data_IF_494951550753
#
_entry.id   IF_494951550753
#
_cell.length_a   1.000
_cell.length_b   1.000
_cell.length_c   1.000
_cell.angle_alpha   90.00
_cell.angle_beta   90.00
_cell.angle_gamma   90.00
#
_symmetry.space_group_name_H-M   'P 1'
#
loop_
_entity.id
_entity.type
_entity.pdbx_description
1 polymer ?
#
# COMPACT_ATOMS: atom_id res chain seq x y z
N UNK A 1 -17.46 -8.47 41.55
CA UNK A 1 -17.44 -7.06 40.73
C UNK A 1 -16.46 -6.26 40.88
N UNK A 2 -15.54 -6.41 39.87
CA UNK A 2 -14.61 -5.94 39.82
C UNK A 2 -15.07 -4.16 38.79
N UNK A 3 -15.19 -3.52 39.26
CA UNK A 3 -15.05 -2.20 38.83
C UNK A 3 -13.76 -2.00 38.70
N UNK A 4 -13.76 -1.66 37.23
CA UNK A 4 -12.22 -1.16 36.85
C UNK A 4 -12.05 0.04 36.59
N UNK A 5 -11.72 0.62 38.13
CA UNK A 5 -11.42 2.41 37.80
C UNK A 5 -11.11 2.54 36.62
N UNK A 6 -11.57 3.57 35.48
CA UNK A 6 -10.61 3.54 34.60
C UNK A 6 -10.71 4.82 34.41
N UNK A 7 -9.49 5.34 35.55
CA UNK A 7 -9.11 6.50 35.99
C UNK A 7 -8.64 7.66 34.84
N UNK A 8 -9.07 8.60 35.43
CA UNK A 8 -9.17 10.02 33.86
C UNK A 8 -8.23 9.95 33.52
N UNK A 9 -6.72 9.52 34.08
CA UNK A 9 -6.09 9.97 33.41
C UNK A 9 -5.47 9.09 32.48
N UNK A 10 -5.87 7.82 32.85
CA UNK A 10 -5.95 6.30 32.08
C UNK A 10 -6.63 6.97 30.87
N UNK A 11 -7.92 7.14 30.65
CA UNK A 11 -8.75 7.43 29.61
C UNK A 11 -8.15 8.81 28.92
N UNK A 12 -7.92 9.75 28.81
CA UNK A 12 -6.89 10.52 28.42
C UNK A 12 -5.64 10.12 27.82
N UNK A 13 -4.98 9.13 28.41
CA UNK A 13 -3.73 8.36 27.49
C UNK A 13 -3.94 7.53 26.33
N UNK A 14 -5.21 6.97 26.21
CA UNK A 14 -5.75 6.24 25.58
C UNK A 14 -5.96 6.73 24.08
N UNK A 15 -7.04 7.99 24.70
CA UNK A 15 -7.36 9.02 23.70
C UNK A 15 -6.59 9.55 22.87
N UNK A 16 -5.28 10.11 23.57
CA UNK A 16 -4.38 10.67 22.48
C UNK A 16 -3.23 9.43 22.05
N UNK A 17 -3.19 7.86 22.71
CA UNK A 17 -2.62 7.25 21.62
C UNK A 17 -3.42 6.59 20.89
N UNK A 18 -4.24 6.78 20.88
CA UNK A 18 -4.94 5.44 19.90
C UNK A 18 -5.06 6.11 18.31
N UNK A 19 -5.68 7.42 18.22
CA UNK A 19 -5.24 7.96 16.88
C UNK A 19 -3.83 7.79 16.03
N UNK A 20 -2.73 7.94 17.01
CA UNK A 20 -1.29 7.49 16.71
C UNK A 20 -1.27 5.97 16.34
N UNK A 21 -1.70 4.75 16.63
CA UNK A 21 -1.76 3.45 16.52
C UNK A 21 -2.08 3.31 15.58
N UNK A 22 -3.79 4.25 15.14
CA UNK A 22 -4.19 3.88 14.26
C UNK A 22 -3.54 4.34 13.17
N UNK A 23 -2.93 5.70 13.15
CA UNK A 23 -1.62 5.74 11.82
C UNK A 23 -0.74 5.18 12.03
N UNK A 24 -0.19 4.62 12.45
CA UNK A 24 0.93 3.39 12.44
C UNK A 24 0.38 2.19 11.67
N UNK A 25 -0.81 2.14 12.06
CA UNK A 25 -1.23 0.95 11.54
C UNK A 25 -2.04 0.99 10.20
N UNK A 26 -2.13 2.06 9.36
CA UNK A 26 -2.44 2.51 8.35
C UNK A 26 -1.49 2.74 7.20
N UNK A 27 -0.05 2.92 8.03
CA UNK A 27 1.06 3.14 7.07
C UNK A 27 1.69 1.76 6.82
N UNK A 28 1.95 0.98 7.74
CA UNK A 28 2.70 0.05 8.18
C UNK A 28 2.20 -1.85 7.70
N UNK A 29 0.39 -1.63 7.78
CA UNK A 29 -0.17 -2.86 7.31
C UNK A 29 -0.48 -2.58 6.23
N UNK A 30 -0.60 -1.51 5.15
CA UNK A 30 -1.14 -1.45 4.00
C UNK A 30 -0.52 -1.84 2.86
N UNK A 31 0.99 -2.39 3.15
CA UNK A 31 1.40 -3.13 2.20
C UNK A 31 0.90 -4.45 2.29
N UNK A 32 1.05 -5.20 3.68
CA UNK A 32 0.37 -6.53 3.71
C UNK A 32 -0.81 -6.53 2.70
N UNK A 33 -1.55 -5.69 3.51
CA UNK A 33 -3.47 -5.80 2.87
C UNK A 33 -3.37 -5.61 1.49
N UNK A 34 -2.39 -4.74 0.98
CA UNK A 34 -2.33 -4.60 -0.81
C UNK A 34 -1.99 -6.17 -1.42
N UNK A 35 -0.82 -6.72 -0.83
CA UNK A 35 -0.65 -8.12 -1.04
C UNK A 35 -1.41 -9.22 -1.07
N UNK A 36 -2.24 -8.83 0.02
CA UNK A 36 -3.01 -10.03 0.62
C UNK A 36 -4.63 -10.06 -0.77
N UNK A 37 -4.65 -8.82 -0.36
CA UNK A 37 -5.81 -8.62 -1.54
C UNK A 37 -5.61 -8.66 -3.15
N UNK A 38 -4.60 -8.42 -3.29
CA UNK A 38 -3.86 -8.48 -4.95
C UNK A 38 -3.33 -10.12 -5.02
N UNK A 39 -2.97 -10.69 -4.27
CA UNK A 39 -3.07 -12.31 -4.29
C UNK A 39 -4.47 -13.30 -4.51
N UNK A 40 -5.72 -12.60 -3.45
CA UNK A 40 -7.13 -12.91 -3.87
C UNK A 40 -7.62 -12.89 -5.44
N UNK A 41 -7.12 -11.61 -5.81
CA UNK A 41 -7.83 -10.80 -7.04
C UNK A 41 -7.08 -12.17 -8.39
N UNK A 42 -5.76 -12.13 -7.65
CA UNK A 42 -4.82 -12.92 -8.87
C UNK A 42 -5.07 -14.41 -8.86
N UNK A 43 -5.69 -15.29 -7.92
CA UNK A 43 -6.00 -16.62 -8.12
C UNK A 43 -5.69 -17.00 -9.77
N UNK A 44 -4.39 -17.69 -10.03
CA UNK A 44 -3.86 -18.17 -11.31
C UNK A 44 -3.22 -17.49 -12.35
N UNK A 45 -2.51 -16.41 -11.50
CA UNK A 45 -1.87 -15.43 -12.08
C UNK A 45 -0.30 -15.87 -11.87
N UNK A 46 0.70 -15.47 -12.52
CA UNK A 46 2.36 -15.25 -12.15
C UNK A 46 2.22 -14.63 -10.65
N UNK A 47 3.45 -15.29 -9.97
CA UNK A 47 3.91 -15.22 -8.58
C UNK A 47 4.14 -13.27 -8.56
N UNK A 48 3.34 -13.25 -7.40
CA UNK A 48 4.25 -11.44 -7.10
C UNK A 48 5.46 -12.15 -6.46
N UNK A 49 6.46 -10.76 -6.81
CA UNK A 49 7.95 -10.65 -5.77
C UNK A 49 7.56 -10.48 -4.09
N UNK A 50 8.22 -11.14 -3.60
CA UNK A 50 8.18 -10.89 -1.91
C UNK A 50 8.02 -9.37 -1.15
N UNK A 51 8.30 -8.60 -2.23
CA UNK A 51 8.56 -7.03 -1.88
C UNK A 51 7.45 -6.24 -2.51
N UNK A 52 6.55 -6.76 -3.13
CA UNK A 52 5.48 -6.26 -3.99
C UNK A 52 5.93 -5.57 -5.44
N UNK A 53 7.50 -6.16 -5.57
CA UNK A 53 7.97 -5.76 -6.86
C UNK A 53 7.63 -6.52 -8.05
N UNK A 54 7.01 -5.56 -9.23
CA UNK A 54 6.93 -6.46 -9.98
C UNK A 54 7.92 -7.28 -11.16
N UNK A 55 7.30 -8.72 -11.16
CA UNK A 55 8.77 -9.42 -12.07
C UNK A 55 8.25 -9.53 -13.58
N UNK A 56 9.07 -8.43 -14.43
CA UNK A 56 8.60 -8.53 -15.93
C UNK A 56 9.62 -9.80 -16.54
N UNK A 57 9.05 -10.17 -16.96
CA UNK A 57 10.22 -11.08 -17.97
C UNK A 57 11.06 -10.36 -19.21
N UNK A 58 12.00 -10.02 -19.34
CA UNK A 58 12.97 -9.60 -20.11
C UNK A 58 12.56 -10.33 -21.74
N UNK A 59 11.47 -9.83 -22.51
CA UNK A 59 11.81 -10.17 -23.94
C UNK A 59 12.72 -10.28 -24.72
N UNK A 60 13.24 -11.75 -24.83
CA UNK A 60 14.83 -11.81 -26.03
C UNK A 60 15.84 -12.80 -25.43
N UNK A 61 15.20 -13.26 -24.06
CA UNK A 61 16.43 -14.24 -24.00
C UNK A 61 16.12 -15.52 -24.60
N UNK A 62 16.57 -16.24 -25.31
CA UNK A 62 15.88 -17.69 -25.65
C UNK A 62 16.63 -18.91 -24.22
N UNK A 63 15.57 -19.39 -24.37
CA UNK A 63 15.35 -20.63 -23.40
C UNK A 63 16.52 -21.22 -23.71
N UNK A 64 18.54 -21.46 -23.48
CA UNK A 64 19.46 -22.60 -23.25
C UNK A 64 19.83 -22.92 -22.03
N UNK A 65 18.97 -23.77 -21.13
CA UNK A 65 19.07 -24.20 -20.10
C UNK A 65 17.80 -24.38 -19.40
N UNK A 66 17.23 -25.89 -18.70
CA UNK A 66 16.16 -25.91 -17.67
C UNK A 66 16.48 -25.31 -16.52
N UNK A 67 17.40 -24.64 -16.18
CA UNK A 67 18.24 -24.14 -14.48
C UNK A 67 18.56 -23.05 -14.70
N UNK A 68 18.55 -21.89 -15.54
CA UNK A 68 18.78 -20.91 -15.58
C UNK A 68 17.90 -19.79 -14.70
N UNK A 69 18.18 -19.41 -13.83
CA UNK A 69 17.26 -18.28 -13.15
C UNK A 69 16.89 -17.45 -14.21
N UNK A 70 15.94 -16.62 -14.87
CA UNK A 70 16.23 -15.44 -15.87
C UNK A 70 16.51 -14.16 -14.94
N UNK A 71 17.73 -13.15 -15.41
CA UNK A 71 17.61 -12.52 -14.77
C UNK A 71 16.38 -11.48 -14.42
N UNK A 72 15.87 -11.60 -13.02
CA UNK A 72 15.26 -10.77 -13.25
C UNK A 72 15.36 -9.32 -12.63
N UNK A 73 15.54 -8.18 -13.28
CA UNK A 73 15.44 -7.49 -12.96
C UNK A 73 14.53 -6.66 -12.13
N UNK A 74 15.05 -6.34 -10.39
CA UNK A 74 14.14 -5.77 -10.27
C UNK A 74 13.83 -3.81 -10.35
N UNK A 75 13.13 -3.59 -10.97
CA UNK A 75 12.93 -2.51 -11.03
C UNK A 75 12.83 -0.97 -10.20
N UNK A 76 12.71 -1.64 -9.48
CA UNK A 76 12.29 -0.69 -7.65
C UNK A 76 12.34 -1.29 -6.53
N UNK A 77 13.83 -1.07 -6.04
CA UNK A 77 14.19 -1.33 -4.75
C UNK A 77 13.42 -0.23 -3.54
N UNK A 78 12.74 0.68 -3.80
CA UNK A 78 11.82 1.66 -3.72
C UNK A 78 10.32 1.18 -3.02
N UNK A 79 9.69 0.39 -3.95
CA UNK A 79 8.29 0.50 -3.85
C UNK A 79 7.75 0.34 -2.30
N UNK A 80 8.57 -0.45 -1.42
CA UNK A 80 8.21 -0.59 -0.35
C UNK A 80 7.77 0.89 0.50
N UNK A 81 8.95 2.00 0.39
CA UNK A 81 9.24 3.12 1.26
C UNK A 81 8.54 4.37 0.33
N UNK A 82 8.01 4.13 -0.71
CA UNK A 82 7.46 4.95 -1.93
C UNK A 82 5.59 4.46 -1.16
N UNK A 83 5.60 3.37 -0.97
CA UNK A 83 3.95 3.00 -0.61
C UNK A 83 3.81 3.45 1.10
N UNK A 84 5.48 3.45 2.01
CA UNK A 84 4.93 4.36 3.21
C UNK A 84 4.26 5.78 3.09
N UNK A 85 5.40 6.63 2.38
CA UNK A 85 5.29 7.91 1.78
C UNK A 85 3.89 8.39 1.48
N UNK A 86 3.24 7.68 0.71
CA UNK A 86 2.26 8.03 0.17
C UNK A 86 0.88 7.55 1.03
N UNK A 87 0.81 6.62 2.00
CA UNK A 87 -0.09 6.21 2.99
C UNK A 87 0.05 7.48 4.08
N UNK A 88 1.30 7.70 4.34
CA UNK A 88 1.23 9.15 5.16
C UNK A 88 0.72 10.27 4.69
N UNK A 89 0.70 10.72 3.67
CA UNK A 89 0.18 11.43 2.80
C UNK A 89 -1.18 11.58 2.61
N UNK A 90 -1.85 10.56 2.40
CA UNK A 90 -3.23 10.41 1.99
C UNK A 90 -3.68 10.66 3.44
N UNK A 91 -3.26 9.88 4.99
CA UNK A 91 -3.73 9.82 6.66
C UNK A 91 -4.06 11.67 6.34
N UNK A 92 -2.37 11.95 6.04
CA UNK A 92 -2.42 13.79 6.46
C UNK A 92 -3.40 14.51 6.15
N UNK A 93 -3.68 14.37 4.80
CA UNK A 93 -4.55 15.08 4.14
C UNK A 93 -6.12 15.05 4.64
N UNK A 94 -6.36 13.54 4.84
CA UNK A 94 -7.67 13.65 5.45
C UNK A 94 -7.83 14.35 6.44
N UNK A 95 -6.89 13.85 7.47
CA UNK A 95 -7.32 14.34 8.48
C UNK A 95 -6.62 16.23 9.18
N UNK A 96 -6.11 16.67 8.09
CA UNK A 96 -6.01 18.19 7.34
C UNK A 96 -7.42 18.61 6.75
N UNK A 97 -8.19 17.89 5.68
CA UNK A 97 -9.40 18.07 5.09
C UNK A 97 -9.17 18.68 3.87
N UNK A 98 -7.83 18.26 3.34
CA UNK A 98 -7.18 18.76 2.09
C UNK A 98 -6.92 17.28 1.07
N UNK A 99 -8.16 16.83 0.67
CA UNK A 99 -8.27 15.92 -0.43
C UNK A 99 -7.95 15.90 -1.66
N UNK A 100 -7.98 17.25 -1.77
CA UNK A 100 -7.00 17.71 -3.23
C UNK A 100 -5.66 17.28 -3.42
N UNK A 101 -5.02 17.17 -2.21
CA UNK A 101 -3.76 16.54 -1.97
C UNK A 101 -3.88 14.84 -2.20
N UNK A 102 -4.80 14.16 -2.12
CA UNK A 102 -4.95 12.71 -2.36
C UNK A 102 -5.01 12.61 -4.17
N UNK A 103 -5.63 13.44 -4.50
CA UNK A 103 -5.64 13.60 -5.94
C UNK A 103 -5.03 13.68 -6.71
N UNK A 104 -3.96 14.75 -6.14
CA UNK A 104 -2.58 15.27 -6.71
C UNK A 104 -1.70 13.31 -6.33
N UNK A 105 -1.74 12.73 -5.40
CA UNK A 105 -0.98 12.11 -5.34
C UNK A 105 -0.97 10.74 -6.27
N UNK A 106 -2.64 10.61 -6.33
CA UNK A 106 -3.08 9.83 -7.48
C UNK A 106 -1.91 9.90 -8.77
N UNK A 107 -2.75 11.10 -9.18
CA UNK A 107 -2.72 11.63 -10.56
C UNK A 107 -0.69 11.39 -10.55
N UNK A 108 0.23 11.81 -9.79
CA UNK A 108 1.52 11.93 -9.87
C UNK A 108 1.89 10.12 -9.62
N UNK A 109 1.17 9.32 -9.21
CA UNK A 109 1.54 7.54 -9.17
C UNK A 109 1.08 7.42 -10.24
N UNK A 110 -0.19 7.90 -11.32
CA UNK A 110 -0.38 7.40 -12.63
C UNK A 110 0.29 7.95 -13.96
N UNK A 111 1.24 8.97 -13.72
CA UNK A 111 1.97 10.18 -14.38
C UNK A 111 3.76 8.85 -14.23
N UNK A 112 3.59 8.80 -13.17
CA UNK A 112 5.05 7.70 -12.84
C UNK A 112 5.50 6.68 -13.96
N UNK A 113 3.94 6.19 -13.94
CA UNK A 113 3.60 4.81 -14.16
C UNK A 113 3.40 4.53 -16.00
N UNK A 114 2.98 5.75 -16.57
CA UNK A 114 2.28 5.80 -17.90
C UNK A 114 3.02 5.31 -19.16
N UNK A 115 4.41 4.77 -19.06
CA UNK A 115 5.22 4.76 -19.87
C UNK A 115 5.36 3.36 -19.77
N UNK A 116 4.86 2.72 -18.54
CA UNK A 116 5.34 1.14 -18.44
C UNK A 116 3.80 0.38 -18.34
N UNK A 117 2.50 1.05 -18.50
CA UNK A 117 1.18 0.46 -18.78
C UNK A 117 1.00 -0.40 -19.61
N UNK A 118 2.06 -0.14 -20.89
CA UNK A 118 1.77 -1.53 -22.31
C UNK A 118 1.44 -3.03 -21.85
N UNK A 119 1.58 -3.01 -20.64
CA UNK A 119 1.36 -4.86 -20.42
C UNK A 119 0.33 -4.66 -19.47
N UNK A 120 -1.23 -5.10 -20.36
CA UNK A 120 -2.33 -5.37 -19.52
C UNK A 120 -2.90 -5.80 -18.05
N UNK A 121 -2.16 -7.27 -17.62
CA UNK A 121 -1.48 -7.80 -16.56
C UNK A 121 -1.28 -6.69 -15.32
N UNK A 122 -0.18 -5.80 -15.87
CA UNK A 122 1.05 -5.02 -14.85
C UNK A 122 0.42 -3.83 -14.72
N UNK A 123 -0.73 -3.36 -15.35
CA UNK A 123 -1.65 -2.40 -15.36
C UNK A 123 -3.15 -2.36 -14.08
N UNK A 124 -3.61 -3.82 -14.33
CA UNK A 124 -4.67 -4.25 -13.58
C UNK A 124 -4.02 -4.22 -12.36
N UNK A 125 -3.03 -5.12 -11.98
CA UNK A 125 -2.39 -5.47 -10.61
C UNK A 125 -1.55 -3.51 -9.86
N UNK A 126 -1.71 -2.74 -10.45
CA UNK A 126 -1.06 -1.57 -10.32
C UNK A 126 -2.36 -0.47 -10.08
N UNK A 127 -3.33 -0.71 -10.45
CA UNK A 127 -4.55 -0.28 -10.42
C UNK A 127 -5.20 -0.69 -8.73
N UNK A 128 -5.21 -1.68 -8.32
CA UNK A 128 -6.10 -3.09 -7.77
C UNK A 128 -4.80 -2.63 -6.58
N UNK A 129 -3.40 -2.86 -6.54
CA UNK A 129 -2.54 -2.34 -5.58
C UNK A 129 -2.63 -0.54 -5.05
N UNK A 130 -2.76 -0.06 -5.67
CA UNK A 130 -2.72 1.62 -5.40
C UNK A 130 -4.28 1.85 -4.92
N UNK A 131 -5.42 1.54 -5.55
CA UNK A 131 -6.72 1.56 -4.60
C UNK A 131 -7.14 0.95 -3.54
N UNK A 132 -6.21 -0.10 -3.13
CA UNK A 132 -6.61 -0.59 -1.95
C UNK A 132 -5.64 -0.34 -1.32
N UNK A 133 -4.30 0.25 -1.20
CA UNK A 133 -3.47 1.06 -0.54
C UNK A 133 -4.20 2.17 -0.30
N UNK A 134 -4.63 2.99 -1.45
CA UNK A 134 -5.66 4.32 -0.71
C UNK A 134 -7.03 4.40 0.16
N UNK A 135 -7.47 3.38 -0.01
CA UNK A 135 -8.89 2.61 0.80
C UNK A 135 -8.24 2.39 2.23
N UNK A 136 -7.09 1.80 2.07
CA UNK A 136 -7.06 1.52 3.26
C UNK A 136 -6.22 2.68 4.32
N UNK A 137 -5.25 3.85 3.95
CA UNK A 137 -5.06 4.61 4.77
C UNK A 137 -6.40 5.67 4.87
N UNK A 138 -7.09 5.97 3.57
CA UNK A 138 -8.36 6.47 4.15
C UNK A 138 -9.42 6.24 5.32
N UNK A 139 -9.34 4.55 5.32
CA UNK A 139 -10.24 4.13 6.59
C UNK A 139 -9.65 4.41 7.79
N UNK A 140 -8.20 4.39 8.06
CA UNK A 140 -7.46 4.68 8.98
C UNK A 140 -7.78 5.91 9.65
N UNK A 141 -7.49 6.93 8.58
CA UNK A 141 -8.01 8.30 8.68
C UNK A 141 -9.72 8.22 9.28
N UNK A 142 -10.69 7.98 8.59
CA UNK A 142 -11.49 8.18 9.11
C UNK A 142 -11.87 7.82 10.66
N UNK A 143 -11.31 6.48 10.79
CA UNK A 143 -11.24 5.69 11.77
C UNK A 143 -10.64 7.10 12.97
N UNK A 144 -9.58 7.41 12.57
CA UNK A 144 -8.79 8.62 13.85
C UNK A 144 -9.81 9.92 13.72
N UNK A 145 -10.88 10.24 12.71
CA UNK A 145 -11.71 11.37 13.15
C UNK A 145 -13.00 11.04 13.95
N UNK A 146 -13.13 9.54 14.05
CA UNK A 146 -14.29 8.81 14.38
C UNK A 146 -14.02 8.91 15.98
N UNK A 147 -12.54 8.05 16.64
CA UNK A 147 -12.38 7.84 17.60
C UNK A 147 -12.32 9.31 18.73
#
# INVERSE_FOLDING_TARGET
MLALGFDARQAGLVAGLLPIAIALVGVVAGGPVSVLVLAAATRGGPPAGEHGGIIVPVAGAAPTSPRAKQPTREVLRGGTTIGYLERTVVIAAALIGRWELVAALIAVKGLGRFRDLDAGAATERFIIGTLVSTLWAGLCAALIVLA
#
